data_IF_111997276114
#
_entry.id   IF_111997276114
#
_cell.length_a   1.000
_cell.length_b   1.000
_cell.length_c   1.000
_cell.angle_alpha   90.00
_cell.angle_beta   90.00
_cell.angle_gamma   90.00
#
_symmetry.space_group_name_H-M   'P 1'
#
loop_
_entity.id
_entity.type
_entity.pdbx_description
1 polymer ?
#
# COMPACT_ATOMS: atom_id res chain seq x y z
N UNK A 1 -9.18 -0.86 -22.39
CA UNK A 1 -7.76 -0.43 -21.64
C UNK A 1 -6.72 -1.07 -21.06
N UNK A 2 -7.62 -1.83 -19.92
CA UNK A 2 -6.95 -2.51 -19.26
C UNK A 2 -6.53 -4.01 -19.62
N UNK A 3 -7.48 -4.75 -20.72
CA UNK A 3 -7.08 -5.59 -21.22
C UNK A 3 -5.57 -5.55 -22.25
N UNK A 4 -5.91 -4.36 -22.85
CA UNK A 4 -4.54 -3.92 -24.09
C UNK A 4 -3.76 -3.48 -22.99
N UNK A 5 -3.01 -2.61 -21.96
CA UNK A 5 -2.33 -2.78 -20.76
C UNK A 5 -1.63 -3.98 -20.80
N UNK A 6 -2.34 -4.92 -20.12
CA UNK A 6 -2.23 -6.37 -20.14
C UNK A 6 -1.38 -6.82 -20.93
N UNK A 7 -1.75 -7.07 -22.10
CA UNK A 7 -1.77 -7.78 -23.51
C UNK A 7 -0.59 -7.31 -24.06
N UNK A 8 0.30 -5.75 -23.50
CA UNK A 8 1.37 -5.41 -24.04
C UNK A 8 2.18 -5.41 -23.52
N UNK A 9 1.96 -5.03 -21.75
CA UNK A 9 2.89 -5.79 -20.72
C UNK A 9 3.65 -7.51 -21.24
N UNK A 10 2.56 -8.11 -21.31
CA UNK A 10 2.73 -9.44 -21.51
C UNK A 10 3.74 -9.74 -23.30
N UNK A 11 3.30 -9.05 -24.13
CA UNK A 11 3.62 -9.00 -25.79
C UNK A 11 5.62 -8.31 -25.41
N UNK A 12 5.69 -7.71 -24.43
CA UNK A 12 6.95 -7.06 -24.79
C UNK A 12 7.82 -7.60 -23.92
N UNK A 13 7.40 -7.93 -22.86
CA UNK A 13 8.26 -7.83 -21.41
C UNK A 13 7.78 -9.66 -20.86
N UNK A 14 6.95 -10.31 -21.39
CA UNK A 14 6.61 -11.86 -20.98
C UNK A 14 6.53 -11.69 -19.18
N UNK A 15 5.63 -10.41 -18.89
CA UNK A 15 5.19 -10.54 -17.48
C UNK A 15 3.76 -10.36 -17.40
N UNK A 16 3.25 -11.21 -16.67
CA UNK A 16 2.14 -11.26 -16.38
C UNK A 16 1.44 -10.66 -15.24
N UNK A 17 0.38 -9.46 -15.31
CA UNK A 17 0.38 -8.28 -14.70
C UNK A 17 -1.30 -8.49 -14.21
N UNK A 18 -1.85 -8.25 -12.97
CA UNK A 18 -3.38 -8.10 -12.71
C UNK A 18 -3.45 -6.23 -12.54
N UNK A 19 -5.27 -6.26 -12.58
CA UNK A 19 -5.02 -4.66 -12.96
C UNK A 19 -6.58 -4.52 -12.11
N UNK A 20 -6.55 -4.04 -11.13
CA UNK A 20 -7.64 -3.69 -9.89
C UNK A 20 -8.29 -2.32 -10.35
N UNK A 21 -10.02 -1.71 -10.91
CA UNK A 21 -9.98 -0.44 -10.62
C UNK A 21 -11.10 -0.43 -9.56
N UNK A 22 -10.83 1.03 -9.00
CA UNK A 22 -11.61 1.47 -8.15
C UNK A 22 -11.14 2.98 -8.05
N UNK A 23 -13.01 3.60 -7.47
CA UNK A 23 -12.87 5.05 -7.37
C UNK A 23 -11.47 5.51 -6.52
N UNK A 24 -10.97 4.86 -5.76
CA UNK A 24 -10.15 5.68 -4.82
C UNK A 24 -8.89 4.43 -4.44
N UNK A 25 -7.76 5.28 -4.13
CA UNK A 25 -6.50 3.77 -3.66
C UNK A 25 -6.52 2.51 -3.14
N UNK A 26 -7.83 2.50 -1.81
CA UNK A 26 -8.13 1.45 -0.96
C UNK A 26 -8.80 0.38 -1.97
N UNK A 27 -9.56 0.94 -2.76
CA UNK A 27 -10.64 0.35 -2.90
C UNK A 27 -9.98 -0.44 -4.99
N UNK A 28 -9.21 0.30 -5.40
CA UNK A 28 -8.31 0.09 -6.32
C UNK A 28 -7.15 -1.25 -6.35
N UNK A 29 -6.82 -1.01 -5.14
CA UNK A 29 -5.37 -2.33 -4.20
C UNK A 29 -6.60 -3.50 -3.86
N UNK A 30 -8.01 -3.79 -3.00
CA UNK A 30 -9.19 -4.65 -3.15
C UNK A 30 -9.04 -4.88 -4.33
N UNK A 31 -9.35 -4.40 -5.48
CA UNK A 31 -10.22 -5.06 -6.32
C UNK A 31 -8.43 -5.58 -7.05
N UNK A 32 -7.88 -5.01 -7.38
CA UNK A 32 -6.49 -5.87 -8.08
C UNK A 32 -5.86 -7.39 -6.78
N UNK A 33 -6.29 -7.30 -5.92
CA UNK A 33 -6.11 -8.24 -4.89
C UNK A 33 -7.51 -9.27 -5.03
N UNK A 34 -9.07 -8.57 -5.37
CA UNK A 34 -10.16 -9.82 -6.23
C UNK A 34 -8.81 -9.88 -7.19
N UNK A 35 -8.92 -9.37 -8.60
CA UNK A 35 -7.95 -10.03 -9.77
C UNK A 35 -6.90 -11.15 -9.51
N UNK A 36 -6.73 -10.81 -8.59
CA UNK A 36 -5.40 -12.16 -8.22
C UNK A 36 -6.43 -13.37 -7.68
N UNK A 37 -7.71 -13.30 -7.18
CA UNK A 37 -7.74 -14.51 -6.59
C UNK A 37 -9.16 -15.10 -6.84
N UNK A 38 -9.73 -14.35 -8.16
CA UNK A 38 -10.91 -14.50 -8.79
C UNK A 38 -10.44 -15.05 -10.65
N UNK A 39 -10.87 -16.64 -10.44
CA UNK A 39 -10.39 -17.01 -11.70
C UNK A 39 -10.99 -16.56 -13.24
N UNK A 40 -11.61 -16.21 -12.84
CA UNK A 40 -12.50 -15.59 -14.11
C UNK A 40 -12.74 -14.38 -14.37
N UNK A 41 -11.84 -13.43 -13.39
CA UNK A 41 -11.31 -12.19 -13.43
C UNK A 41 -10.51 -12.27 -14.73
N UNK A 42 -9.84 -12.71 -15.43
CA UNK A 42 -9.06 -12.86 -16.35
C UNK A 42 -7.92 -11.93 -15.80
N UNK A 43 -7.21 -12.06 -14.22
CA UNK A 43 -6.62 -11.39 -14.11
C UNK A 43 -7.23 -9.30 -14.14
N UNK A 44 -7.99 -9.08 -14.30
CA UNK A 44 -8.80 -7.77 -13.89
C UNK A 44 -9.80 -7.68 -13.25
N UNK A 45 -10.26 -7.05 -12.19
CA UNK A 45 -11.03 -6.54 -11.21
C UNK A 45 -11.73 -5.04 -11.20
N UNK A 46 -13.15 -4.82 -11.74
CA UNK A 46 -13.54 -3.61 -11.35
C UNK A 46 -14.32 -3.27 -10.76
N UNK A 47 -14.24 -3.12 -9.38
CA UNK A 47 -14.76 -2.92 -8.46
C UNK A 47 -15.96 -1.58 -8.49
N UNK A 48 -15.67 -0.96 -9.05
CA UNK A 48 -16.66 0.30 -9.07
C UNK A 48 -17.64 -0.06 -10.35
N UNK A 49 -17.87 -1.25 -10.85
CA UNK A 49 -19.00 -1.70 -11.87
C UNK A 49 -19.80 -3.03 -11.22
N UNK A 50 -19.00 -2.65 -10.17
CA UNK A 50 -19.74 -4.57 -9.65
C UNK A 50 -20.95 -3.82 -8.54
N UNK A 51 -22.02 -4.92 -9.19
CA UNK A 51 -23.38 -4.59 -8.43
C UNK A 51 -23.49 -5.38 -6.83
N UNK A 52 -22.62 -6.30 -7.01
CA UNK A 52 -22.57 -6.51 -5.14
C UNK A 52 -21.27 -6.80 -4.79
N UNK A 53 -21.04 -5.39 -4.84
CA UNK A 53 -19.46 -4.64 -4.26
C UNK A 53 -19.80 -5.56 -2.78
N UNK A 54 -20.39 -5.84 -1.87
CA UNK A 54 -20.42 -6.51 -0.54
C UNK A 54 -19.76 -7.49 -0.29
N UNK A 55 -20.12 -8.05 -1.02
CA UNK A 55 -19.94 -9.72 -0.99
C UNK A 55 -18.46 -9.92 -1.35
N UNK A 56 -18.15 -9.51 -2.10
CA UNK A 56 -16.67 -8.88 -2.58
C UNK A 56 -15.52 -8.86 -1.15
N UNK A 57 -16.22 -7.47 -1.26
CA UNK A 57 -15.32 -6.78 0.29
C UNK A 57 -15.46 -7.82 1.43
N UNK A 58 -16.46 -8.51 1.76
CA UNK A 58 -16.36 -9.75 2.46
C UNK A 58 -15.49 -10.80 3.00
N UNK A 59 -15.06 -11.09 1.12
CA UNK A 59 -13.83 -11.54 0.78
C UNK A 59 -12.09 -11.24 1.56
N UNK A 60 -12.30 -9.79 1.38
CA UNK A 60 -10.60 -9.40 2.00
C UNK A 60 -10.69 -9.43 3.51
N UNK A 61 -9.40 -10.25 4.08
CA UNK A 61 -9.39 -10.52 5.44
C UNK A 61 -8.89 -8.61 5.65
N UNK A 62 -8.81 -8.31 7.02
CA UNK A 62 -8.81 -7.09 7.52
C UNK A 62 -7.02 -6.93 7.63
N UNK A 63 -6.20 -7.88 7.76
CA UNK A 63 -5.07 -7.75 7.64
C UNK A 63 -4.39 -7.71 6.15
N UNK A 64 -5.44 -7.68 5.30
CA UNK A 64 -5.11 -7.64 3.72
C UNK A 64 -5.63 -5.97 3.22
N UNK A 65 -6.22 -5.60 4.11
CA UNK A 65 -6.57 -3.89 3.61
C UNK A 65 -5.22 -2.79 3.79
N UNK A 66 -5.13 -2.52 2.53
CA UNK A 66 -4.07 -1.45 2.62
C UNK A 66 -4.21 -0.22 3.53
N UNK A 67 -3.25 -0.01 4.66
CA UNK A 67 -3.12 0.71 5.79
C UNK A 67 -3.81 0.16 6.85
N UNK A 68 -3.63 -0.55 6.95
CA UNK A 68 -4.13 -1.87 8.02
C UNK A 68 -3.03 -2.87 8.50
N UNK A 69 -1.88 -2.00 9.03
CA UNK A 69 -1.14 -3.25 9.94
C UNK A 69 -0.86 -3.56 10.87
N UNK A 70 -0.27 -4.64 10.89
CA UNK A 70 -0.64 -5.94 12.21
C UNK A 70 -1.04 -5.82 13.58
N UNK A 71 -1.03 -4.34 13.80
CA UNK A 71 -1.49 -4.09 15.49
C UNK A 71 -2.88 -3.74 15.58
N UNK A 72 -2.89 -2.82 13.73
CA UNK A 72 -4.43 -2.29 13.76
C UNK A 72 -5.34 -3.31 13.62
N UNK A 73 -4.80 -4.47 12.91
CA UNK A 73 -5.55 -5.99 12.09
C UNK A 73 -5.91 -6.70 13.47
N UNK A 74 -4.84 -6.60 14.42
CA UNK A 74 -5.54 -7.19 15.93
C UNK A 74 -6.18 -6.47 16.98
N UNK A 75 -6.18 -5.64 16.65
CA UNK A 75 -7.49 -4.72 17.52
C UNK A 75 -8.83 -4.85 16.84
N UNK A 76 -8.93 -4.60 15.08
CA UNK A 76 -10.64 -4.61 14.95
C UNK A 76 -10.52 -6.00 15.11
N UNK A 77 -10.00 -7.11 14.73
CA UNK A 77 -10.22 -8.85 15.11
C UNK A 77 -10.74 -8.84 16.43
N UNK A 78 -9.97 -8.52 17.63
CA UNK A 78 -10.66 -8.32 19.07
C UNK A 78 -12.19 -7.57 18.88
N UNK A 79 -12.46 -6.24 17.89
CA UNK A 79 -13.60 -6.20 17.92
C UNK A 79 -14.74 -7.07 17.29
N UNK A 80 -13.89 -8.32 16.79
CA UNK A 80 -15.22 -8.86 16.06
C UNK A 80 -15.17 -8.28 14.48
N UNK A 81 -14.25 -7.71 13.68
CA UNK A 81 -13.92 -7.09 12.47
C UNK A 81 -13.12 -7.96 11.35
N UNK A 82 -13.32 -8.64 10.91
CA UNK A 82 -12.52 -9.68 10.14
C UNK A 82 -12.54 -9.33 8.60
N UNK A 83 -13.01 -8.31 8.05
CA UNK A 83 -13.06 -8.38 6.84
C UNK A 83 -12.87 -7.23 6.37
N UNK A 84 -13.29 -6.50 5.08
CA UNK A 84 -13.38 -5.01 4.11
C UNK A 84 -14.71 -4.39 4.64
N UNK A 85 -15.80 -5.53 4.56
CA UNK A 85 -17.04 -5.16 4.71
C UNK A 85 -17.65 -4.66 6.27
N UNK A 86 -17.29 -5.48 6.77
CA UNK A 86 -16.99 -5.25 8.39
C UNK A 86 -16.74 -3.95 8.77
N UNK A 87 -15.10 -3.93 8.63
CA UNK A 87 -14.98 -2.32 8.98
C UNK A 87 -15.32 -1.29 7.89
N UNK A 88 -15.86 -1.22 7.02
CA UNK A 88 -16.75 -0.17 6.04
C UNK A 88 -17.80 0.29 7.09
N UNK A 89 -18.56 -0.72 7.27
CA UNK A 89 -19.94 -0.54 8.35
C UNK A 89 -19.59 -0.37 9.99
N UNK A 90 -18.44 -0.47 10.58
CA UNK A 90 -17.98 -0.08 11.64
C UNK A 90 -18.62 1.48 12.42
N UNK A 91 -18.76 1.59 13.38
CA UNK A 91 -18.99 2.55 14.04
C UNK A 91 -18.08 3.39 13.78
N UNK A 92 -18.54 5.07 13.25
CA UNK A 92 -17.07 6.15 12.96
C UNK A 92 -16.15 6.48 14.43
N UNK A 93 -17.50 6.51 15.50
CA UNK A 93 -16.75 7.20 16.73
C UNK A 93 -15.65 6.33 17.20
N UNK A 94 -16.11 4.86 17.30
CA UNK A 94 -14.45 3.21 17.14
C UNK A 94 -13.45 3.77 16.63
N UNK A 95 -13.66 3.99 15.29
CA UNK A 95 -12.59 3.92 14.61
C UNK A 95 -11.73 5.22 15.03
N UNK A 96 -11.92 6.58 15.15
CA UNK A 96 -11.50 7.28 15.24
C UNK A 96 -11.30 7.48 16.53
N UNK A 97 -11.57 7.18 17.66
CA UNK A 97 -11.33 7.12 19.08
C UNK A 97 -10.06 6.31 18.96
N UNK A 98 -9.94 5.50 18.43
CA UNK A 98 -8.63 4.12 18.10
C UNK A 98 -7.55 4.74 17.07
N UNK A 99 -8.23 4.91 15.99
CA UNK A 99 -7.49 5.36 15.04
C UNK A 99 -6.93 6.12 14.37
N UNK A 100 -7.47 7.53 15.19
CA UNK A 100 -7.89 9.07 14.81
C UNK A 100 -8.52 8.72 13.10
N UNK A 101 -8.10 10.29 12.87
CA UNK A 101 -8.43 10.46 11.40
C UNK A 101 -8.13 10.00 9.93
N UNK A 102 -6.74 8.78 10.21
CA UNK A 102 -6.25 7.89 9.42
C UNK A 102 -7.21 6.76 9.26
N UNK A 103 -7.70 6.26 10.39
CA UNK A 103 -8.75 5.33 10.60
C UNK A 103 -9.89 5.83 9.83
N UNK A 104 -10.65 7.07 10.30
CA UNK A 104 -11.60 7.83 9.35
C UNK A 104 -11.17 7.96 8.19
N UNK A 105 -10.15 8.20 7.89
CA UNK A 105 -9.90 7.89 5.79
C UNK A 105 -10.01 7.03 5.54
N UNK A 106 -9.45 5.82 5.65
CA UNK A 106 -9.91 4.33 5.70
C UNK A 106 -11.13 4.17 5.41
N UNK A 107 -11.95 4.25 6.68
CA UNK A 107 -13.30 3.51 5.95
C UNK A 107 -14.31 4.72 5.43
N UNK A 108 -13.82 5.81 4.91
CA UNK A 108 -14.51 6.45 4.27
C UNK A 108 -14.34 6.39 2.66
N UNK A 109 -12.32 5.72 2.25
CA UNK A 109 -12.45 5.22 1.11
C UNK A 109 -13.16 3.67 0.88
N UNK A 110 -13.16 3.12 2.25
CA UNK A 110 -13.71 1.79 1.53
C UNK A 110 -15.32 2.12 0.97
N UNK A 111 -16.04 2.83 1.59
CA UNK A 111 -16.99 3.97 1.51
C UNK A 111 -17.64 4.10 -0.14
N UNK A 112 -16.10 4.62 -0.40
CA UNK A 112 -15.79 4.87 -1.82
C UNK A 112 -15.14 6.60 -1.91
N UNK A 113 -15.33 6.93 -1.11
CA UNK A 113 -15.19 8.43 -1.23
C UNK A 113 -13.50 8.62 -1.51
N UNK A 114 -12.41 9.89 -1.63
CA UNK A 114 -11.27 9.97 -2.56
C UNK A 114 -11.27 10.51 -1.46
N UNK A 115 -10.60 10.33 -0.25
CA UNK A 115 -9.33 10.57 0.84
C UNK A 115 -8.03 10.87 0.71
N UNK A 116 -7.49 10.30 0.01
CA UNK A 116 -6.25 10.19 -0.27
C UNK A 116 -5.62 10.93 -1.82
N UNK A 117 -5.66 11.91 -1.79
CA UNK A 117 -4.87 12.46 -3.32
C UNK A 117 -4.13 11.47 -4.51
N UNK A 118 -4.39 11.38 -5.66
CA UNK A 118 -3.01 10.74 -6.47
C UNK A 118 -2.08 12.26 -6.72
N UNK A 119 -1.01 11.90 -5.86
CA UNK A 119 0.29 12.59 -6.45
C UNK A 119 0.53 12.79 -7.92
N UNK A 120 0.34 13.78 -8.94
CA UNK A 120 1.01 13.80 -10.01
C UNK A 120 2.56 14.13 -10.27
N UNK A 121 2.68 14.88 -9.37
CA UNK A 121 4.38 15.13 -8.91
C UNK A 121 4.76 14.54 -7.57
N UNK A 122 5.76 13.76 -7.83
CA UNK A 122 6.90 14.09 -6.50
C UNK A 122 7.20 14.59 -6.11
N UNK A 123 6.87 15.30 -4.73
CA UNK A 123 7.09 16.51 -4.06
C UNK A 123 8.45 15.84 -3.81
N UNK A 124 9.87 16.55 -4.01
CA UNK A 124 11.26 16.73 -3.41
C UNK A 124 10.99 15.95 -1.40
N UNK A 125 12.14 15.13 -1.47
CA UNK A 125 11.81 14.39 0.00
C UNK A 125 12.21 15.25 0.74
N UNK A 126 11.59 15.49 2.06
CA UNK A 126 12.39 16.17 2.90
C UNK A 126 13.44 15.62 3.67
N UNK A 127 13.66 14.54 3.60
CA UNK A 127 14.99 13.40 4.13
C UNK A 127 15.45 12.16 3.33
N UNK A 128 16.46 12.19 3.76
CA UNK A 128 17.07 10.78 2.63
C UNK A 128 17.93 10.29 3.80
N UNK A 129 16.73 8.77 3.61
CA UNK A 129 17.78 7.77 4.67
C UNK A 129 18.34 7.04 3.63
N UNK A 130 19.41 6.32 4.42
CA UNK A 130 20.00 4.83 3.82
C UNK A 130 20.07 3.46 5.14
N UNK A 131 19.56 2.78 5.31
CA UNK A 131 19.78 1.55 6.06
C UNK A 131 19.81 0.36 5.55
N UNK A 132 20.40 -0.63 6.35
CA UNK A 132 20.47 -1.85 5.99
C UNK A 132 20.74 -2.45 7.45
N UNK A 133 19.66 -3.77 7.93
CA UNK A 133 20.08 -4.61 8.59
C UNK A 133 21.19 -5.48 8.23
N UNK A 134 22.09 -5.67 9.32
CA UNK A 134 23.29 -7.03 9.33
C UNK A 134 22.73 -7.90 9.39
N UNK A 135 23.33 -9.38 8.94
CA UNK A 135 22.96 -10.85 8.43
C UNK A 135 23.51 -11.11 10.43
N UNK A 136 24.60 -11.04 10.44
CA UNK A 136 25.12 -11.29 11.89
C UNK A 136 25.83 -10.12 12.65
N UNK A 137 25.71 -9.82 14.19
CA UNK A 137 26.24 -8.81 14.88
C UNK A 137 27.83 -8.31 14.47
N UNK A 138 28.10 -6.82 14.22
CA UNK A 138 29.01 -6.63 14.34
C UNK A 138 29.91 -6.45 15.26
N UNK A 139 31.26 -6.98 15.21
CA UNK A 139 32.05 -6.65 16.35
C UNK A 139 33.29 -6.08 15.87
N UNK A 140 33.81 -6.04 14.63
CA UNK A 140 35.06 -5.24 14.19
C UNK A 140 34.62 -3.94 13.87
N UNK A 141 35.32 -2.95 14.42
CA UNK A 141 35.30 -1.42 14.14
C UNK A 141 35.53 -1.03 12.78
N UNK A 142 36.04 -1.98 11.97
CA UNK A 142 36.55 -2.08 10.38
C UNK A 142 35.43 -2.08 9.68
N UNK A 143 34.40 -2.81 9.73
CA UNK A 143 33.34 -3.71 9.20
C UNK A 143 32.31 -2.53 9.73
N UNK A 144 32.11 -2.08 10.94
CA UNK A 144 31.36 -0.85 10.85
C UNK A 144 31.60 0.34 10.23
N UNK A 145 32.67 0.52 10.10
CA UNK A 145 33.27 1.96 9.32
C UNK A 145 32.96 1.71 8.01
N UNK A 146 33.73 0.43 7.21
CA UNK A 146 33.09 0.35 5.92
C UNK A 146 32.00 0.33 5.64
N UNK A 147 30.72 -0.40 6.39
CA UNK A 147 29.59 -0.25 6.62
C UNK A 147 28.73 1.51 6.05
N UNK A 148 29.18 2.21 7.21
CA UNK A 148 29.29 3.50 7.59
C UNK A 148 29.44 4.54 5.79
N UNK A 149 30.69 4.28 5.74
CA UNK A 149 31.42 4.73 4.34
C UNK A 149 30.23 4.46 3.15
N UNK A 150 29.92 3.02 3.01
CA UNK A 150 28.73 2.73 1.85
C UNK A 150 27.78 3.55 2.13
N UNK A 151 26.98 3.69 3.34
CA UNK A 151 25.66 4.57 3.38
C UNK A 151 25.36 6.04 3.04
N UNK A 152 26.93 6.05 3.41
CA UNK A 152 27.33 7.78 3.38
C UNK A 152 27.58 8.36 1.87
N UNK A 153 27.93 7.60 1.67
CA UNK A 153 27.77 7.30 -0.35
C UNK A 153 26.57 6.96 -0.57
N UNK A 154 25.97 6.22 -0.92
CA UNK A 154 24.56 6.00 -0.96
C UNK A 154 23.71 6.99 -0.65
N UNK A 155 23.98 7.82 0.12
CA UNK A 155 22.91 8.81 1.15
C UNK A 155 23.51 10.27 0.11
N UNK A 156 25.02 9.87 -0.35
CA UNK A 156 25.06 11.52 -1.29
C UNK A 156 24.64 11.02 -2.43
N UNK A 157 24.80 10.03 -3.27
CA UNK A 157 24.00 9.84 -4.60
C UNK A 157 22.79 10.29 -4.53
N UNK A 158 21.71 9.68 -3.84
CA UNK A 158 20.39 10.44 -3.84
C UNK A 158 19.97 11.63 -3.58
N UNK A 159 21.16 12.17 -2.93
CA UNK A 159 20.85 13.50 -2.82
C UNK A 159 21.07 14.02 -4.19
N UNK A 160 22.18 14.36 -4.62
CA UNK A 160 22.85 14.33 -6.27
C UNK A 160 21.50 14.24 -6.70
N UNK A 161 21.47 12.96 -7.21
CA UNK A 161 20.31 12.30 -8.09
C UNK A 161 18.58 12.64 -7.92
N UNK A 162 18.41 14.50 -6.55
CA UNK A 162 17.51 14.79 -6.64
C UNK A 162 17.60 16.29 -6.71
N UNK A 163 18.56 16.67 -6.86
CA UNK A 163 19.45 18.08 -6.82
C UNK A 163 19.31 18.88 -5.61
N UNK A 164 19.45 17.90 -4.19
CA UNK A 164 19.27 18.41 -2.62
C UNK A 164 21.07 18.54 -1.88
N UNK A 165 20.52 19.30 -0.90
CA UNK A 165 21.59 20.02 -0.31
C UNK A 165 21.54 19.69 0.91
N UNK A 166 22.57 18.97 1.86
CA UNK A 166 22.26 18.80 3.49
C UNK A 166 22.29 20.38 4.15
N UNK A 167 21.15 20.36 4.67
CA UNK A 167 21.48 21.86 5.76
C UNK A 167 22.53 21.02 6.58
N UNK A 168 22.89 22.24 7.54
CA UNK A 168 23.59 22.15 8.50
C UNK A 168 22.85 21.88 9.97
#
# INVERSE_FOLDING_TARGET
>A
WARSIRSLIYQNLGITITVGIGENKVRAKIANKLAKNIDYSAGIFDLARTENENNYLKRISIDKIWGVGKQTSNWLQSKGIKNARELKDMEENEIIKKLGIVGKRLQLELKGHRCLPIEKNKKSKKEIQVSRSFGTPITKLEDLTQALATHAIKASEKMRSQNLQSSN
#
